data_IF_272504997092
#
_entry.id   IF_272504997092
#
_cell.length_a   1.000
_cell.length_b   1.000
_cell.length_c   1.000
_cell.angle_alpha   90.00
_cell.angle_beta   90.00
_cell.angle_gamma   90.00
#
_symmetry.space_group_name_H-M   'P 1'
#
loop_
_entity.id
_entity.type
_entity.pdbx_description
1 polymer ?
#
# COMPACT_ATOMS: atom_id res chain seq x y z
N UNK A 1 -4.32 -6.52 9.08
CA UNK A 1 -3.98 -4.70 8.98
C UNK A 1 -5.18 -4.09 9.88
N UNK A 2 -4.74 -3.09 9.94
CA UNK A 2 -5.76 -1.81 10.91
C UNK A 2 -5.93 -0.70 9.61
N UNK A 3 -7.01 -0.86 9.27
CA UNK A 3 -7.73 0.71 8.38
C UNK A 3 -8.76 1.38 9.09
N UNK A 4 -8.23 2.60 8.75
CA UNK A 4 -9.22 3.70 9.42
C UNK A 4 -9.48 4.98 8.11
N UNK A 5 -10.90 5.19 7.68
CA UNK A 5 -11.10 5.91 6.87
C UNK A 5 -11.41 7.29 7.37
N UNK A 6 -10.89 8.21 6.40
CA UNK A 6 -10.82 9.76 7.07
C UNK A 6 -12.36 10.25 6.82
N UNK A 7 -13.35 9.80 6.54
CA UNK A 7 -14.68 10.04 6.53
C UNK A 7 -15.56 9.21 7.52
N UNK A 8 -14.84 8.45 8.31
CA UNK A 8 -15.47 7.33 9.07
C UNK A 8 -14.61 7.08 10.70
N UNK A 9 -14.15 8.56 10.88
CA UNK A 9 -12.94 8.36 12.00
C UNK A 9 -13.09 7.41 13.20
N UNK A 10 -14.47 7.53 13.53
CA UNK A 10 -15.48 6.41 14.92
C UNK A 10 -15.37 4.86 14.36
N UNK A 11 -14.95 4.39 13.10
CA UNK A 11 -14.94 3.03 13.14
C UNK A 11 -13.34 2.97 12.44
N UNK A 12 -12.99 1.52 12.97
CA UNK A 12 -11.34 1.07 12.38
C UNK A 12 -11.98 -0.31 11.66
N UNK A 13 -11.64 -0.61 10.99
CA UNK A 13 -11.88 -1.99 9.95
C UNK A 13 -10.41 -2.64 9.83
N UNK A 14 -10.55 -3.83 10.15
CA UNK A 14 -9.50 -5.02 10.22
C UNK A 14 -9.44 -6.21 9.11
N UNK A 15 -8.56 -5.91 8.08
CA UNK A 15 -8.54 -7.14 7.06
C UNK A 15 -7.29 -7.69 6.88
N UNK A 16 -7.10 -8.50 5.57
CA UNK A 16 -5.89 -9.35 5.37
C UNK A 16 -5.24 -8.58 3.76
N UNK A 17 -4.35 -8.44 3.70
CA UNK A 17 -4.06 -8.71 2.60
C UNK A 17 -4.09 -9.33 1.64
N UNK A 18 -4.90 -9.72 0.76
CA UNK A 18 -4.92 -10.69 -0.65
C UNK A 18 -3.68 -10.83 -1.12
N UNK A 19 -3.66 -9.73 -1.87
CA UNK A 19 -2.74 -9.78 -3.20
C UNK A 19 -1.43 -8.26 -3.26
N UNK A 20 -0.59 -8.54 -3.19
CA UNK A 20 0.64 -7.26 -3.66
C UNK A 20 0.87 -7.72 -4.97
N UNK A 21 0.31 -6.50 -5.76
CA UNK A 21 1.11 -6.19 -7.29
C UNK A 21 2.62 -6.44 -6.92
N UNK A 22 3.33 -7.19 -7.74
CA UNK A 22 5.09 -7.14 -8.54
C UNK A 22 5.52 -6.14 -8.79
N UNK A 23 4.54 -5.34 -9.50
CA UNK A 23 5.07 -4.25 -10.57
C UNK A 23 5.11 -3.46 -9.73
N UNK A 24 6.08 -2.28 -9.83
CA UNK A 24 6.06 -0.91 -8.96
C UNK A 24 4.96 -0.08 -9.71
N UNK A 25 4.17 0.64 -9.24
CA UNK A 25 3.36 1.27 -9.32
C UNK A 25 3.18 3.01 -10.12
N UNK A 26 3.48 2.68 -11.17
CA UNK A 26 3.61 3.69 -12.11
C UNK A 26 3.14 4.55 -12.13
N UNK A 27 1.98 4.54 -11.65
CA UNK A 27 0.50 5.87 -11.47
C UNK A 27 0.02 5.61 -10.57
N UNK A 28 -0.02 7.06 -9.76
CA UNK A 28 -0.54 7.10 -8.31
C UNK A 28 -2.05 7.85 -8.85
N UNK A 29 -3.17 7.37 -8.09
CA UNK A 29 -4.44 7.76 -8.37
C UNK A 29 -4.38 9.34 -7.96
N UNK A 30 -4.90 10.18 -8.50
CA UNK A 30 -5.41 11.47 -7.92
C UNK A 30 -5.41 11.93 -6.72
N UNK A 31 -6.70 11.20 -6.00
CA UNK A 31 -6.78 11.03 -4.60
C UNK A 31 -5.94 11.10 -3.40
N UNK A 32 -5.22 10.28 -3.84
CA UNK A 32 -3.70 10.01 -3.28
C UNK A 32 -2.32 10.72 -3.26
N UNK A 33 -2.41 11.62 -4.42
CA UNK A 33 -1.46 12.42 -4.73
C UNK A 33 -0.82 13.42 -3.91
N UNK A 34 -0.07 13.76 -3.41
CA UNK A 34 0.17 15.19 -2.69
C UNK A 34 0.26 16.68 -3.53
N UNK A 35 0.05 16.35 -4.68
CA UNK A 35 -0.20 17.80 -5.27
C UNK A 35 -1.71 18.55 -5.18
N UNK A 36 -2.51 17.00 -4.88
CA UNK A 36 -4.07 17.49 -4.81
C UNK A 36 -4.51 16.68 -3.16
N UNK A 37 -3.46 17.28 -2.48
CA UNK A 37 -3.64 16.86 -0.59
C UNK A 37 -3.69 15.61 -0.15
N UNK A 38 -3.51 14.56 -0.75
CA UNK A 38 -3.02 13.44 -0.10
C UNK A 38 -1.70 12.92 0.27
N UNK A 39 -1.46 12.07 0.89
CA UNK A 39 -0.24 11.44 1.63
C UNK A 39 0.72 10.97 0.90
N UNK A 40 0.83 10.95 -0.01
CA UNK A 40 1.51 9.85 -1.12
C UNK A 40 2.61 11.06 -2.03
N UNK A 41 3.54 11.20 -1.78
CA UNK A 41 4.68 11.56 -2.46
C UNK A 41 4.61 12.21 -3.89
N UNK A 42 4.08 12.29 -4.70
CA UNK A 42 3.96 12.24 -5.92
C UNK A 42 5.37 13.25 -7.03
N UNK A 43 5.81 12.99 -7.90
CA UNK A 43 6.54 13.51 -8.60
C UNK A 43 6.08 13.94 -9.78
N UNK A 44 5.21 14.89 -10.69
CA UNK A 44 5.04 15.32 -12.06
C UNK A 44 6.19 14.74 -12.71
N UNK A 45 5.69 13.76 -14.14
CA UNK A 45 6.85 13.16 -14.89
C UNK A 45 6.46 14.61 -15.93
N UNK A 46 7.72 14.64 -17.33
CA UNK A 46 7.45 15.46 -18.35
C UNK A 46 6.02 15.45 -19.19
N UNK A 47 5.53 14.61 -18.79
CA UNK A 47 4.06 14.14 -19.44
C UNK A 47 3.00 14.22 -18.84
N UNK A 48 3.16 14.96 -17.32
CA UNK A 48 1.92 15.69 -16.91
C UNK A 48 1.42 14.62 -15.54
N UNK A 49 1.77 13.23 -15.91
CA UNK A 49 1.50 12.28 -14.99
C UNK A 49 2.07 12.19 -13.65
N UNK A 50 1.68 11.85 -12.48
CA UNK A 50 2.22 11.62 -11.51
C UNK A 50 2.49 10.15 -10.98
N UNK A 51 3.94 10.00 -10.87
CA UNK A 51 4.67 9.02 -10.61
C UNK A 51 4.77 9.40 -8.51
N UNK A 52 5.37 8.43 -8.21
CA UNK A 52 5.18 7.98 -7.33
C UNK A 52 6.81 8.30 -6.66
N UNK A 53 7.41 9.42 -6.12
CA UNK A 53 8.99 9.49 -5.64
C UNK A 53 9.76 8.30 -5.01
N UNK A 54 8.98 7.76 -4.76
CA UNK A 54 9.38 6.45 -4.16
C UNK A 54 8.97 4.92 -4.30
N UNK A 55 9.62 3.85 -4.41
CA UNK A 55 8.90 2.59 -5.18
C UNK A 55 7.84 2.04 -4.08
N UNK A 56 6.52 2.43 -4.63
CA UNK A 56 5.46 2.10 -4.69
C UNK A 56 4.91 0.81 -5.06
N UNK A 57 4.05 -0.13 -4.07
CA UNK A 57 3.40 -1.27 -4.51
C UNK A 57 2.18 -1.13 -4.25
N UNK A 58 0.99 -1.22 -4.76
CA UNK A 58 -0.06 -1.89 -5.23
C UNK A 58 -0.81 -2.96 -4.36
N UNK A 59 -1.51 -2.81 -3.23
CA UNK A 59 -2.08 -4.17 -2.76
C UNK A 59 -3.71 -3.93 -2.31
N UNK A 60 -4.11 -4.84 -2.68
CA UNK A 60 -5.34 -5.15 -2.87
C UNK A 60 -5.90 -6.16 -1.13
N UNK A 61 -6.53 -5.83 -0.70
CA UNK A 61 -7.06 -5.98 0.69
C UNK A 61 -8.46 -6.24 1.02
N UNK A 62 -8.54 -7.56 1.52
CA UNK A 62 -9.95 -8.21 1.86
C UNK A 62 -9.97 -7.36 3.06
N UNK A 63 -11.37 -6.45 3.04
CA UNK A 63 -12.18 -5.92 4.56
C UNK A 63 -12.88 -7.27 5.01
N UNK A 64 -13.17 -7.27 6.32
CA UNK A 64 -13.60 -8.77 7.05
C UNK A 64 -14.96 -7.75 7.73
N UNK A 65 -15.21 -6.74 7.46
CA UNK A 65 -16.91 -6.23 8.03
C UNK A 65 -17.81 -5.40 6.87
N UNK A 66 -18.85 -5.29 7.45
CA UNK A 66 -20.03 -4.84 7.09
C UNK A 66 -19.50 -3.57 5.62
N UNK A 67 -19.84 -3.85 4.35
CA UNK A 67 -19.84 -3.40 3.44
C UNK A 67 -20.74 -1.75 3.26
N UNK A 68 -21.80 -1.88 4.30
CA UNK A 68 -23.06 -0.92 4.01
C UNK A 68 -22.24 0.38 4.25
N UNK A 69 -21.28 0.93 4.49
CA UNK A 69 -21.70 2.00 5.00
C UNK A 69 -20.03 2.65 4.02
N UNK A 70 -19.60 1.33 3.28
CA UNK A 70 -18.01 1.61 2.28
C UNK A 70 -18.91 2.23 1.11
N UNK A 71 -18.40 3.02 0.79
CA UNK A 71 -18.56 3.67 -1.00
C UNK A 71 -17.16 3.47 -1.21
N UNK A 72 -17.35 3.80 -2.83
CA UNK A 72 -16.12 3.80 -3.38
C UNK A 72 -15.49 5.32 -3.29
N UNK A 73 -14.10 5.33 -3.60
CA UNK A 73 -13.90 6.82 -3.56
C UNK A 73 -13.32 7.13 -2.04
N UNK A 74 -13.52 6.74 -1.31
CA UNK A 74 -12.90 6.49 0.42
C UNK A 74 -11.20 6.83 0.55
N UNK A 75 -10.94 7.48 1.18
CA UNK A 75 -9.49 7.59 1.54
C UNK A 75 -9.31 7.32 3.01
N UNK A 76 -7.90 7.17 3.57
CA UNK A 76 -7.83 6.56 4.40
C UNK A 76 -6.21 6.19 4.96
N UNK A 77 -6.07 6.08 6.52
CA UNK A 77 -4.63 5.55 6.60
C UNK A 77 -4.69 3.89 6.88
N UNK A 78 -3.98 3.44 6.45
CA UNK A 78 -3.96 1.89 6.66
C UNK A 78 -2.56 1.20 7.98
N UNK A 79 -2.30 0.98 8.95
CA UNK A 79 -1.47 0.19 9.46
C UNK A 79 -1.32 -1.18 9.26
N UNK A 80 -0.17 -1.60 9.13
CA UNK A 80 0.49 -2.78 8.67
C UNK A 80 0.45 -3.65 9.89
N UNK A 81 0.39 -4.35 10.76
CA UNK A 81 0.87 -5.12 11.66
C UNK A 81 1.92 -6.31 11.27
N UNK A 82 2.70 -6.79 11.01
CA UNK A 82 3.84 -7.88 10.68
C UNK A 82 3.72 -8.30 12.00
N UNK A 83 3.53 -10.04 12.23
CA UNK A 83 3.95 -10.41 12.71
C UNK A 83 5.48 -11.00 13.10
N UNK A 84 5.88 -10.87 13.96
CA UNK A 84 6.76 -11.13 14.72
C UNK A 84 7.91 -12.32 13.37
N UNK A 85 9.11 -11.68 12.47
CA UNK A 85 9.49 -12.40 11.49
C UNK A 85 10.97 -12.91 12.82
N UNK A 86 10.60 -14.41 12.14
CA UNK A 86 11.62 -14.87 12.95
C UNK A 86 13.37 -15.32 12.15
N UNK A 87 14.35 -15.39 12.70
CA UNK A 87 15.44 -15.41 12.16
C UNK A 87 16.22 -15.86 10.99
N UNK A 88 14.94 -17.19 11.47
CA UNK A 88 14.98 -17.80 9.75
C UNK A 88 14.94 -16.84 8.45
N UNK A 89 13.11 -16.25 8.44
CA UNK A 89 13.27 -15.10 7.35
C UNK A 89 14.33 -14.31 7.16
N UNK A 90 14.87 -13.51 8.04
CA UNK A 90 16.05 -12.49 7.69
C UNK A 90 16.94 -13.21 7.04
N UNK A 91 17.96 -14.28 7.52
CA UNK A 91 19.10 -15.33 6.69
C UNK A 91 18.18 -15.58 5.67
N UNK A 92 17.21 -16.00 5.03
CA UNK A 92 16.68 -15.85 4.15
C UNK A 92 16.47 -14.54 2.94
N UNK A 93 15.90 -13.90 3.51
CA UNK A 93 16.15 -12.39 3.09
C UNK A 93 17.62 -11.77 2.24
N UNK A 94 18.46 -12.08 3.38
CA UNK A 94 19.91 -11.85 3.16
C UNK A 94 20.48 -12.77 1.82
N UNK A 95 20.06 -14.57 2.08
CA UNK A 95 20.41 -14.99 1.03
C UNK A 95 19.65 -14.78 -0.41
N UNK A 96 18.52 -14.24 -0.28
CA UNK A 96 18.16 -14.07 -1.89
C UNK A 96 18.77 -12.64 -2.35
N UNK A 97 18.91 -11.96 -1.29
CA UNK A 97 19.68 -10.28 -1.72
C UNK A 97 20.96 -10.53 -2.39
N UNK A 98 22.00 -11.18 -2.08
CA UNK A 98 23.22 -11.61 -1.82
C UNK A 98 23.36 -12.51 -3.33
N UNK A 99 22.17 -13.58 -3.37
CA UNK A 99 22.32 -14.74 -4.77
C UNK A 99 21.34 -14.02 -5.36
N UNK A 100 21.91 -13.07 -6.30
CA UNK A 100 20.79 -13.24 -7.36
C UNK A 100 20.97 -14.04 -8.51
N UNK A 101 20.08 -15.37 -8.11
CA UNK A 101 20.42 -16.70 -9.47
C UNK A 101 19.78 -16.09 -10.71
N UNK A 102 20.93 -15.51 -11.82
CA UNK A 102 20.22 -14.61 -13.09
C UNK A 102 20.81 -16.57 -13.87
N UNK A 103 19.59 -16.98 -13.91
CA UNK A 103 19.67 -18.15 -14.82
C UNK A 103 19.03 -17.36 -16.21
#
# INVERSE_FOLDING_TARGET
>A
MELKFDHLPARTYEGFIEKISRRDLEFVPELLSNKLGGEVATATDRQGRERPLSPAYQATVLLRKDPALLKTGLRGRSRFLVDTRTPYQWIYRWYRRTFRFRI
#
